data_IF_381866362969
#
_entry.id   IF_381866362969
#
_cell.length_a   1.000
_cell.length_b   1.000
_cell.length_c   1.000
_cell.angle_alpha   90.00
_cell.angle_beta   90.00
_cell.angle_gamma   90.00
#
_symmetry.space_group_name_H-M   'P 1'
#
loop_
_entity.id
_entity.type
_entity.pdbx_description
1 polymer ?
#
# COMPACT_ATOMS: atom_id res chain seq x y z
N UNK A 1 24.34 -24.12 -42.32
CA UNK A 1 23.05 -23.81 -41.60
C UNK A 1 22.48 -22.94 -42.53
N UNK A 2 21.12 -22.93 -42.84
CA UNK A 2 20.19 -21.47 -43.55
C UNK A 2 20.54 -20.65 -43.54
N UNK A 3 20.75 -19.58 -43.91
CA UNK A 3 20.98 -17.56 -43.53
C UNK A 3 20.14 -17.61 -42.97
N UNK A 4 18.45 -18.32 -43.42
CA UNK A 4 16.66 -17.57 -42.77
C UNK A 4 17.26 -18.33 -41.11
N UNK A 5 18.03 -19.69 -41.19
CA UNK A 5 18.03 -20.17 -39.63
C UNK A 5 19.11 -19.65 -38.63
N UNK A 6 19.62 -18.87 -39.13
CA UNK A 6 20.82 -18.00 -38.29
C UNK A 6 20.02 -16.77 -38.36
N UNK A 7 18.80 -15.96 -38.94
CA UNK A 7 18.34 -15.04 -38.89
C UNK A 7 17.34 -15.32 -37.53
N UNK A 8 16.72 -16.32 -37.59
CA UNK A 8 15.80 -16.53 -36.84
C UNK A 8 16.24 -16.56 -34.99
N UNK A 9 17.51 -17.53 -35.31
CA UNK A 9 17.82 -17.69 -34.01
C UNK A 9 18.61 -16.11 -32.81
N UNK A 10 18.87 -14.85 -34.47
CA UNK A 10 19.18 -13.88 -33.95
C UNK A 10 18.52 -12.90 -33.56
N UNK A 11 17.01 -13.24 -34.11
CA UNK A 11 15.54 -12.46 -33.41
C UNK A 11 14.75 -13.10 -32.44
N UNK A 12 15.33 -14.57 -31.85
CA UNK A 12 15.11 -15.17 -30.76
C UNK A 12 15.69 -14.88 -29.40
N UNK A 13 17.35 -14.20 -29.71
CA UNK A 13 17.93 -14.04 -28.86
C UNK A 13 17.66 -12.63 -28.54
N UNK A 14 17.31 -11.64 -29.84
CA UNK A 14 17.37 -9.87 -28.87
C UNK A 14 15.66 -9.99 -28.66
N UNK A 15 14.89 -10.95 -28.74
CA UNK A 15 13.38 -10.75 -27.99
C UNK A 15 13.73 -11.69 -26.40
N UNK A 16 14.70 -12.03 -26.38
CA UNK A 16 14.62 -12.82 -25.39
C UNK A 16 15.63 -11.71 -24.22
N UNK A 17 16.53 -10.87 -24.61
CA UNK A 17 17.40 -9.67 -23.73
C UNK A 17 15.98 -8.49 -23.57
N UNK A 18 15.33 -8.64 -24.95
CA UNK A 18 14.11 -7.23 -24.42
C UNK A 18 13.30 -7.34 -23.06
N UNK A 19 12.56 -9.30 -23.42
CA UNK A 19 12.11 -9.53 -22.51
C UNK A 19 12.69 -9.32 -20.70
N UNK A 20 14.07 -9.47 -20.72
CA UNK A 20 15.02 -9.64 -19.73
C UNK A 20 14.78 -8.14 -19.22
N UNK A 21 15.30 -7.39 -20.10
CA UNK A 21 15.20 -6.13 -19.27
C UNK A 21 14.10 -5.45 -19.02
N UNK A 22 12.60 -5.82 -19.69
CA UNK A 22 11.61 -5.66 -18.89
C UNK A 22 11.27 -5.92 -17.75
N UNK A 23 11.68 -7.49 -17.53
CA UNK A 23 11.55 -7.96 -16.05
C UNK A 23 12.29 -7.35 -14.93
N UNK A 24 13.43 -7.32 -15.25
CA UNK A 24 14.26 -5.91 -14.95
C UNK A 24 13.24 -4.84 -14.12
N UNK A 25 12.99 -4.24 -15.30
CA UNK A 25 12.47 -2.65 -15.09
C UNK A 25 11.27 -3.17 -14.29
N UNK A 26 10.31 -3.88 -14.24
CA UNK A 26 9.61 -4.06 -13.56
C UNK A 26 9.71 -4.55 -12.24
N UNK A 27 10.59 -5.37 -11.95
CA UNK A 27 11.20 -5.61 -10.74
C UNK A 27 11.74 -4.60 -9.64
N UNK A 28 12.41 -3.80 -10.35
CA UNK A 28 13.16 -2.39 -9.54
C UNK A 28 11.64 -1.55 -9.16
N UNK A 29 10.75 -1.43 -10.31
CA UNK A 29 9.81 -0.87 -9.70
C UNK A 29 8.64 -1.30 -8.45
N UNK A 30 8.64 -2.32 -8.56
CA UNK A 30 7.85 -3.23 -7.62
C UNK A 30 8.56 -3.13 -6.07
N UNK A 31 10.18 -3.20 -6.29
CA UNK A 31 10.66 -3.24 -4.65
C UNK A 31 10.77 -1.62 -4.60
N UNK A 32 10.39 -0.48 -5.15
CA UNK A 32 10.52 1.04 -5.09
C UNK A 32 8.89 1.03 -4.59
N UNK A 33 8.05 0.73 -4.97
CA UNK A 33 6.72 1.02 -4.70
C UNK A 33 6.94 -0.08 -3.00
N UNK A 34 7.11 -1.18 -2.92
CA UNK A 34 7.35 -1.52 -1.74
C UNK A 34 8.20 -0.84 -0.47
N UNK A 35 8.94 -0.07 -0.74
CA UNK A 35 10.27 0.39 -0.23
C UNK A 35 9.36 1.77 0.10
N UNK A 36 8.62 2.58 -0.57
CA UNK A 36 7.32 3.54 -0.43
C UNK A 36 6.23 3.00 0.89
N UNK A 37 5.52 1.81 0.55
CA UNK A 37 4.52 1.26 1.52
C UNK A 37 4.97 1.04 2.94
N UNK A 38 6.05 0.46 2.87
CA UNK A 38 7.30 0.54 4.03
C UNK A 38 7.49 1.71 5.05
N UNK A 39 7.66 2.74 3.90
CA UNK A 39 7.64 4.03 4.48
C UNK A 39 6.93 5.15 5.25
N UNK A 40 5.28 4.56 4.47
CA UNK A 40 4.17 4.59 5.14
C UNK A 40 4.32 4.37 6.73
N UNK A 41 3.83 5.65 7.47
CA UNK A 41 3.59 5.46 9.09
C UNK A 41 2.32 4.57 9.19
N UNK A 42 2.43 3.10 9.89
CA UNK A 42 0.91 2.62 10.11
C UNK A 42 -0.11 3.56 10.42
N UNK A 43 0.57 5.24 11.58
CA UNK A 43 0.49 5.75 12.09
C UNK A 43 -0.66 7.03 11.36
N UNK A 44 -0.67 7.11 10.31
CA UNK A 44 -1.44 7.77 9.16
C UNK A 44 -2.62 7.25 8.77
N UNK A 45 -2.91 5.79 8.23
CA UNK A 45 -3.44 5.26 7.79
C UNK A 45 -4.73 4.78 8.78
N UNK A 46 -4.77 4.49 10.16
CA UNK A 46 -5.33 4.46 11.12
C UNK A 46 -5.39 5.22 12.12
N UNK A 47 -5.30 6.80 12.52
CA UNK A 47 -5.85 7.76 13.25
C UNK A 47 -7.09 8.03 12.23
N UNK A 48 -8.14 7.27 12.49
CA UNK A 48 -9.30 8.59 12.49
C UNK A 48 -8.75 9.53 13.74
N UNK A 49 -8.34 10.97 13.36
CA UNK A 49 -8.30 11.71 14.02
C UNK A 49 -9.22 12.47 14.89
N UNK A 50 -10.52 11.88 15.47
CA UNK A 50 -11.25 12.80 16.25
C UNK A 50 -11.02 13.02 17.84
N UNK A 51 -10.69 13.79 18.23
CA UNK A 51 -10.84 14.55 19.54
C UNK A 51 -11.86 15.74 19.93
N UNK A 52 -12.22 14.57 20.99
CA UNK A 52 -13.47 15.22 21.71
C UNK A 52 -13.56 16.51 22.40
N UNK A 53 -14.14 17.13 22.49
CA UNK A 53 -14.37 18.54 23.49
C UNK A 53 -14.04 17.79 24.79
N UNK A 54 -12.98 18.79 25.58
CA UNK A 54 -12.62 18.37 26.91
C UNK A 54 -11.34 16.87 26.81
N UNK A 55 -11.18 16.97 25.55
CA UNK A 55 -10.31 15.56 25.63
C UNK A 55 -8.45 16.38 25.47
N UNK A 56 -7.94 15.75 26.09
CA UNK A 56 -6.15 16.74 25.85
C UNK A 56 -5.50 15.66 24.60
N UNK A 57 -5.69 14.71 24.14
CA UNK A 57 -5.54 13.71 23.07
C UNK A 57 -6.55 13.47 21.74
N UNK A 58 -5.89 12.89 20.58
CA UNK A 58 -6.67 11.94 19.73
C UNK A 58 -6.75 11.00 20.08
N UNK A 59 -8.08 10.52 19.56
CA UNK A 59 -8.39 9.41 19.90
C UNK A 59 -7.92 8.33 19.09
N UNK A 60 -7.58 7.54 19.05
CA UNK A 60 -7.43 6.16 17.91
C UNK A 60 -8.68 5.79 17.51
N UNK A 61 -9.02 4.77 16.72
CA UNK A 61 -10.37 4.06 16.31
C UNK A 61 -11.07 3.45 17.46
N UNK A 62 -10.70 2.69 18.10
CA UNK A 62 -11.39 2.13 19.60
C UNK A 62 -11.51 3.25 20.54
N UNK A 63 -11.08 4.17 20.81
CA UNK A 63 -11.31 4.84 21.92
C UNK A 63 -12.56 5.68 21.37
N UNK A 64 -12.42 5.94 19.96
CA UNK A 64 -13.48 6.65 19.23
C UNK A 64 -14.75 6.60 19.33
N UNK A 65 -14.93 4.66 18.90
CA UNK A 65 -15.39 3.82 18.94
C UNK A 65 -16.58 3.75 20.70
N UNK A 66 -15.79 3.67 21.59
CA UNK A 66 -16.19 3.47 22.78
C UNK A 66 -16.48 4.47 23.21
N UNK A 67 -15.74 6.15 22.44
CA UNK A 67 -16.64 7.63 23.06
C UNK A 67 -18.22 7.40 22.75
N UNK A 68 -18.35 7.17 20.71
CA UNK A 68 -19.53 7.10 20.63
C UNK A 68 -20.75 6.84 21.01
N UNK A 69 -19.95 5.22 21.74
CA UNK A 69 -20.64 4.63 22.84
C UNK A 69 -21.22 4.84 23.92
N UNK A 70 -20.24 5.52 24.54
CA UNK A 70 -20.99 5.92 25.46
C UNK A 70 -21.74 7.21 25.43
N UNK A 71 -21.76 7.94 24.82
CA UNK A 71 -22.79 9.01 24.10
C UNK A 71 -24.15 8.30 23.86
N UNK A 72 -24.04 7.36 22.99
CA UNK A 72 -25.47 7.32 22.84
C UNK A 72 -25.89 6.64 23.97
N UNK A 73 -25.41 5.72 25.06
CA UNK A 73 -25.71 5.48 26.04
C UNK A 73 -26.67 6.94 26.83
N UNK A 74 -25.68 7.23 26.90
CA UNK A 74 -26.16 8.58 28.06
C UNK A 74 -27.13 8.74 27.37
N UNK A 75 -27.76 9.33 26.26
CA UNK A 75 -28.66 10.28 25.40
C UNK A 75 -29.90 8.73 25.29
N UNK A 76 -29.66 7.59 25.63
CA UNK A 76 -30.39 6.84 25.97
C UNK A 76 -31.03 6.53 27.19
N UNK A 77 -30.44 7.37 28.33
CA UNK A 77 -31.25 7.70 29.53
C UNK A 77 -30.45 6.28 30.14
N UNK A 78 -29.11 6.03 29.32
CA UNK A 78 -28.24 4.88 30.25
C UNK A 78 -27.69 5.87 31.72
N UNK A 79 -27.72 5.25 33.06
CA UNK A 79 -26.75 5.78 34.30
C UNK A 79 -25.20 5.62 33.42
#
# INVERSE_FOLDING_TARGET
MSEEKIDFLRDNDEAHQVINMCLQQIGERLAALEQYVQGIPLQDVTKIMYKPDGYDEYLDTKQNFDEIYRRLEELKGGV
#
